data_IF_301033962665
#
_entry.id   IF_301033962665
#
_cell.length_a   1.000
_cell.length_b   1.000
_cell.length_c   1.000
_cell.angle_alpha   90.00
_cell.angle_beta   90.00
_cell.angle_gamma   90.00
#
_symmetry.space_group_name_H-M   'P 1'
#
loop_
_entity.id
_entity.type
_entity.pdbx_description
1 polymer ?
#
# COMPACT_ATOMS: atom_id res chain seq x y z
N UNK A 1 11.33 29.08 8.81
CA UNK A 1 11.69 28.05 7.60
C UNK A 1 11.42 26.66 8.16
N UNK A 2 11.94 25.91 8.83
CA UNK A 2 11.87 24.93 9.68
C UNK A 2 10.36 24.48 9.77
N UNK A 3 9.93 25.27 10.53
CA UNK A 3 8.37 25.12 10.98
C UNK A 3 7.29 25.33 9.93
N UNK A 4 7.97 26.28 8.63
CA UNK A 4 6.75 26.19 7.98
C UNK A 4 6.77 24.71 7.01
N UNK A 5 7.87 23.83 6.51
CA UNK A 5 8.26 22.97 6.16
C UNK A 5 7.48 22.32 7.01
N UNK A 6 7.85 21.69 8.08
CA UNK A 6 7.60 20.91 8.98
C UNK A 6 5.77 20.64 8.80
N UNK A 7 5.29 22.07 8.97
CA UNK A 7 3.58 22.11 9.22
C UNK A 7 2.72 21.80 8.10
N UNK A 8 4.04 22.34 6.94
CA UNK A 8 3.51 21.59 5.03
C UNK A 8 2.95 20.56 4.91
N UNK A 9 4.27 19.68 5.61
CA UNK A 9 4.20 18.30 5.37
C UNK A 9 3.43 17.91 6.23
N UNK A 10 3.26 17.87 7.54
CA UNK A 10 2.50 17.31 8.37
C UNK A 10 1.22 17.46 7.99
N UNK A 11 0.28 18.72 7.88
CA UNK A 11 -0.25 18.75 6.49
C UNK A 11 -1.04 18.18 5.28
N UNK A 12 0.12 18.14 4.97
CA UNK A 12 -0.05 17.21 2.80
C UNK A 12 -0.08 15.76 3.82
N UNK A 13 0.36 15.28 4.70
CA UNK A 13 0.38 13.40 5.67
C UNK A 13 -0.60 13.73 6.05
N UNK A 14 -1.90 14.54 6.38
CA UNK A 14 -3.03 14.15 7.11
C UNK A 14 -3.70 14.26 6.43
N UNK A 15 -4.03 15.55 5.35
CA UNK A 15 -4.82 15.56 4.46
C UNK A 15 -4.61 13.53 3.50
N UNK A 16 -3.89 13.75 3.31
CA UNK A 16 -3.92 12.45 2.77
C UNK A 16 -4.45 11.19 3.07
N UNK A 17 -4.24 10.92 4.45
CA UNK A 17 -4.88 9.95 5.03
C UNK A 17 -6.11 10.06 5.71
N UNK A 18 -6.38 12.07 5.67
CA UNK A 18 -7.92 12.56 5.83
C UNK A 18 -8.44 11.54 4.58
N UNK A 19 -8.19 11.99 3.57
CA UNK A 19 -9.20 11.81 1.93
C UNK A 19 -9.83 10.18 2.37
N UNK A 20 -8.59 9.34 2.56
CA UNK A 20 -8.89 7.79 2.68
C UNK A 20 -9.74 7.22 3.34
N UNK A 21 -9.79 7.92 5.19
CA UNK A 21 -10.38 7.87 6.47
C UNK A 21 -11.61 8.29 5.53
N UNK A 22 -11.73 9.46 5.51
CA UNK A 22 -12.86 9.80 5.05
C UNK A 22 -13.84 8.95 3.91
N UNK A 23 -13.94 8.63 3.20
CA UNK A 23 -14.10 8.02 1.96
C UNK A 23 -14.61 6.65 2.65
N UNK A 24 -13.54 5.83 3.55
CA UNK A 24 -14.09 4.55 4.38
C UNK A 24 -15.23 4.93 5.49
N UNK A 25 -14.74 5.51 6.05
CA UNK A 25 -16.12 5.60 7.51
C UNK A 25 -17.19 6.68 7.11
N UNK A 26 -16.43 6.99 6.43
CA UNK A 26 -18.02 8.48 6.23
C UNK A 26 -18.92 8.04 5.06
N UNK A 27 -18.32 7.27 3.97
CA UNK A 27 -19.50 7.37 2.91
C UNK A 27 -19.77 5.62 2.66
N UNK A 28 -18.63 4.82 2.46
CA UNK A 28 -18.54 3.19 2.17
C UNK A 28 -18.24 2.35 3.41
N UNK A 29 -19.18 3.04 4.42
CA UNK A 29 -19.26 2.36 5.76
C UNK A 29 -20.43 1.22 5.58
N UNK A 30 -20.27 -0.20 5.89
CA UNK A 30 -21.46 -1.02 5.66
C UNK A 30 -23.04 -0.27 6.53
N UNK A 31 -22.48 0.61 8.03
CA UNK A 31 -23.62 0.99 8.56
C UNK A 31 -24.69 2.18 7.84
N UNK A 32 -24.17 2.73 7.16
CA UNK A 32 -24.88 3.34 5.83
C UNK A 32 -26.06 3.59 5.57
N UNK A 33 -26.08 2.10 5.09
CA UNK A 33 -27.25 1.39 4.62
C UNK A 33 -28.61 0.97 5.87
N UNK A 34 -27.48 0.47 6.77
CA UNK A 34 -28.53 0.53 8.22
C UNK A 34 -29.05 1.83 8.48
N UNK A 35 -28.39 3.08 8.93
CA UNK A 35 -28.29 4.29 9.55
C UNK A 35 -29.07 5.06 8.67
N UNK A 36 -29.70 4.96 7.37
CA UNK A 36 -30.63 4.97 6.06
C UNK A 36 -32.01 4.39 6.45
N UNK A 37 -32.14 3.36 7.06
CA UNK A 37 -33.29 2.72 7.51
C UNK A 37 -33.73 3.40 8.82
N UNK A 38 -32.91 4.01 10.02
CA UNK A 38 -33.43 4.56 10.90
C UNK A 38 -33.54 6.27 10.49
N UNK A 39 -34.80 6.46 11.80
CA UNK A 39 -35.20 7.68 11.35
C UNK A 39 -34.40 8.75 12.28
N UNK A 40 -32.99 8.90 11.46
CA UNK A 40 -32.36 9.95 11.79
C UNK A 40 -31.96 10.58 11.11
N UNK A 41 -31.54 12.02 11.33
CA UNK A 41 -31.55 12.93 10.43
C UNK A 41 -29.98 13.12 9.52
N UNK A 42 -29.56 13.19 8.39
CA UNK A 42 -28.60 12.93 7.53
C UNK A 42 -27.05 13.47 8.34
N UNK A 43 -27.46 15.21 8.86
CA UNK A 43 -26.93 15.80 9.23
C UNK A 43 -26.26 15.33 10.66
N UNK A 44 -27.10 14.46 11.58
CA UNK A 44 -26.58 13.85 13.30
C UNK A 44 -25.60 12.87 12.84
N UNK A 45 -26.11 11.98 11.40
CA UNK A 45 -25.21 11.19 11.28
C UNK A 45 -23.66 11.57 10.97
N UNK A 46 -23.61 12.24 9.85
CA UNK A 46 -22.38 13.43 9.40
C UNK A 46 -21.77 13.57 10.52
N UNK A 47 -22.38 14.81 11.44
CA UNK A 47 -21.66 15.05 12.58
C UNK A 47 -21.07 14.19 13.92
N UNK A 48 -21.88 12.86 14.23
CA UNK A 48 -21.31 12.20 14.73
C UNK A 48 -19.89 11.41 14.58
N UNK A 49 -19.96 11.05 12.96
CA UNK A 49 -18.92 10.40 12.19
C UNK A 49 -17.41 11.22 12.42
N UNK A 50 -17.73 12.71 11.92
CA UNK A 50 -17.09 13.30 11.84
C UNK A 50 -16.33 13.44 13.22
N UNK A 51 -17.04 13.76 14.57
CA UNK A 51 -16.58 14.14 15.68
C UNK A 51 -15.46 12.80 16.11
N UNK A 52 -15.83 11.62 15.47
CA UNK A 52 -14.76 10.50 15.17
C UNK A 52 -13.34 11.00 14.74
N UNK A 53 -13.57 11.21 14.03
CA UNK A 53 -12.60 11.52 12.91
C UNK A 53 -11.67 12.99 13.70
N UNK A 54 -12.44 13.62 14.45
CA UNK A 54 -11.36 15.24 14.38
C UNK A 54 -11.06 14.16 16.16
N UNK A 55 -11.68 13.53 16.94
CA UNK A 55 -10.83 12.38 17.43
C UNK A 55 -9.51 12.49 17.32
N UNK A 56 -9.27 10.96 16.08
CA UNK A 56 -8.45 10.57 16.45
C UNK A 56 -7.42 11.58 15.01
N UNK A 57 -7.74 12.73 14.80
CA UNK A 57 -6.83 13.75 14.36
C UNK A 57 -6.07 14.98 15.66
N UNK A 58 -6.97 14.67 16.63
CA UNK A 58 -6.60 15.25 18.35
C UNK A 58 -5.95 14.19 18.35
N UNK A 59 -5.92 13.05 18.97
CA UNK A 59 -4.73 11.83 19.04
C UNK A 59 -2.90 12.13 18.09
N UNK A 60 -3.45 12.33 16.46
CA UNK A 60 -2.45 12.17 16.01
C UNK A 60 -1.56 13.42 15.89
N UNK A 61 -2.57 14.53 16.10
CA UNK A 61 -1.48 16.18 16.34
C UNK A 61 -0.63 15.90 17.66
N UNK A 62 -1.22 15.64 18.82
CA UNK A 62 -0.52 15.50 20.27
C UNK A 62 0.50 14.83 20.26
N UNK A 63 0.44 13.49 19.67
CA UNK A 63 1.41 12.24 19.65
C UNK A 63 2.37 12.76 18.87
N UNK A 64 2.37 13.68 17.40
CA UNK A 64 3.38 13.82 16.63
C UNK A 64 3.55 15.32 16.40
N UNK A 65 3.18 16.14 16.39
CA UNK A 65 3.35 17.49 16.24
C UNK A 65 3.55 18.22 17.45
N UNK A 66 3.11 18.06 18.56
CA UNK A 66 3.21 18.67 19.92
C UNK A 66 4.70 18.58 20.47
N UNK A 67 5.45 17.25 20.36
CA UNK A 67 6.64 17.26 21.01
C UNK A 67 7.89 17.99 20.16
N UNK A 68 7.73 18.04 18.55
CA UNK A 68 8.58 18.55 17.78
C UNK A 68 8.03 20.50 17.78
N UNK A 69 7.21 20.83 18.45
CA UNK A 69 6.90 22.29 18.63
C UNK A 69 7.38 22.40 20.19
N UNK A 70 7.50 21.48 20.76
CA UNK A 70 7.80 22.03 22.45
C UNK A 70 9.46 21.79 22.29
N UNK A 71 10.19 20.77 21.35
CA UNK A 71 11.44 20.74 20.92
C UNK A 71 12.38 22.12 20.71
N UNK A 72 11.20 22.28 19.61
CA UNK A 72 11.81 23.78 18.56
C UNK A 72 12.02 25.38 19.68
N UNK A 73 10.56 24.88 20.72
CA UNK A 73 10.34 26.35 21.57
C UNK A 73 11.82 25.95 22.28
N UNK A 74 12.18 24.90 23.09
CA UNK A 74 13.21 25.11 23.93
C UNK A 74 14.50 25.33 23.46
N UNK A 75 15.23 25.10 22.28
CA UNK A 75 15.77 24.73 21.23
C UNK A 75 16.17 26.23 20.80
N UNK A 76 15.35 26.95 20.18
CA UNK A 76 15.60 28.23 19.44
C UNK A 76 14.86 29.22 20.73
N UNK A 77 15.26 28.93 22.17
CA UNK A 77 14.62 30.03 23.18
C UNK A 77 13.75 31.01 23.25
N UNK A 78 12.66 30.28 22.39
CA UNK A 78 11.00 31.05 22.10
C UNK A 78 10.08 31.83 23.36
N UNK A 79 10.46 33.26 23.66
CA UNK A 79 9.04 33.72 24.59
C UNK A 79 8.08 32.63 25.08
N UNK A 80 7.59 33.21 26.45
CA UNK A 80 6.37 32.57 26.46
C UNK A 80 5.35 33.06 25.70
N UNK A 81 4.99 34.11 24.73
CA UNK A 81 3.81 34.09 23.66
C UNK A 81 3.70 33.28 22.59
N UNK A 82 5.15 31.71 22.20
CA UNK A 82 4.85 30.75 21.69
C UNK A 82 4.06 29.82 22.23
N UNK A 83 4.44 29.76 23.68
CA UNK A 83 3.68 28.76 24.06
C UNK A 83 1.84 28.96 24.14
N UNK A 84 1.80 30.24 24.75
CA UNK A 84 0.16 30.56 24.85
C UNK A 84 -0.04 30.22 23.23
N UNK A 85 0.18 30.59 21.87
CA UNK A 85 -0.30 30.31 21.04
C UNK A 85 -0.42 28.88 20.44
N UNK A 86 0.41 27.99 20.77
CA UNK A 86 0.83 26.47 20.56
C UNK A 86 -0.67 25.91 20.08
N UNK A 87 -1.84 25.96 21.58
CA UNK A 87 -2.96 25.56 21.20
C UNK A 87 -3.85 25.42 20.25
N UNK A 88 -3.63 27.19 19.74
CA UNK A 88 -4.58 27.56 18.63
C UNK A 88 -4.20 26.98 17.50
N UNK A 89 -2.71 26.70 17.09
CA UNK A 89 -2.17 26.54 16.00
C UNK A 89 -2.33 25.07 16.01
N UNK A 90 -2.30 24.21 16.99
CA UNK A 90 -3.19 22.85 16.78
C UNK A 90 -4.02 22.34 16.14
N UNK A 91 -5.19 23.40 16.75
CA UNK A 91 -6.40 23.43 15.88
C UNK A 91 -6.30 23.69 14.97
N UNK A 92 -5.62 24.24 14.06
CA UNK A 92 -5.77 24.47 12.87
C UNK A 92 -5.01 23.33 11.92
N UNK A 93 -4.12 22.88 12.66
CA UNK A 93 -3.48 21.68 12.24
C UNK A 93 -4.57 20.55 12.29
N UNK A 94 -5.31 20.64 12.89
CA UNK A 94 -6.57 19.72 12.67
C UNK A 94 -7.22 20.10 11.84
N UNK A 95 -8.05 21.02 11.93
CA UNK A 95 -9.22 21.60 11.16
C UNK A 95 -9.26 21.88 9.72
N UNK A 96 -7.95 22.20 9.55
CA UNK A 96 -7.77 22.66 7.95
C UNK A 96 -7.33 21.22 7.18
N UNK A 97 -6.47 20.30 7.53
CA UNK A 97 -6.31 18.86 7.04
C UNK A 97 -7.48 18.22 6.70
N UNK A 98 -8.51 18.31 7.71
CA UNK A 98 -9.57 17.15 7.78
C UNK A 98 -10.67 18.35 7.12
N UNK A 99 -10.68 19.75 6.94
CA UNK A 99 -11.87 20.26 5.78
C UNK A 99 -11.44 19.98 4.52
N UNK A 100 -10.27 20.13 4.34
CA UNK A 100 -9.54 19.94 2.88
C UNK A 100 -10.18 18.14 2.42
N UNK A 101 -9.75 17.35 3.73
CA UNK A 101 -9.90 15.78 2.82
C UNK A 101 -11.50 15.61 3.01
N UNK A 102 -12.80 16.37 3.39
CA UNK A 102 -14.31 16.29 3.46
C UNK A 102 -14.33 16.91 2.05
N UNK A 103 -13.70 18.02 1.82
CA UNK A 103 -13.93 18.48 -0.09
C UNK A 103 -13.61 17.45 -0.29
N UNK A 104 -12.02 17.25 -0.79
CA UNK A 104 -11.86 16.28 -1.83
C UNK A 104 -12.28 15.04 -1.80
N UNK A 105 -12.60 14.09 -0.52
CA UNK A 105 -13.35 13.03 -0.34
C UNK A 105 -14.35 13.27 -2.09
N UNK A 106 -15.24 14.07 -1.59
CA UNK A 106 -17.00 14.14 -2.44
C UNK A 106 -16.15 14.22 -4.01
N UNK A 107 -15.24 14.66 -4.22
CA UNK A 107 -15.34 14.19 -5.87
C UNK A 107 -14.68 13.12 -6.65
N UNK A 108 -13.29 12.47 -5.46
CA UNK A 108 -13.03 11.30 -5.61
C UNK A 108 -14.22 10.34 -5.05
N UNK A 109 -15.15 10.36 -4.37
CA UNK A 109 -15.92 9.31 -4.60
C UNK A 109 -16.87 10.12 -6.15
N UNK A 110 -17.39 10.30 -6.51
CA UNK A 110 -18.41 10.67 -7.69
C UNK A 110 -17.40 9.90 -8.84
N UNK A 111 -16.30 10.30 -8.97
CA UNK A 111 -15.36 9.62 -9.55
C UNK A 111 -15.24 8.34 -9.49
N UNK A 112 -15.11 7.44 -8.43
CA UNK A 112 -15.25 6.59 -7.80
C UNK A 112 -16.10 5.29 -8.29
N UNK A 113 -17.68 6.09 -7.80
CA UNK A 113 -19.10 5.46 -8.47
C UNK A 113 -19.22 5.41 -9.84
N UNK A 114 -18.58 6.33 -10.37
CA UNK A 114 -18.63 6.14 -12.02
C UNK A 114 -17.74 5.32 -12.85
N UNK A 115 -16.02 4.92 -11.94
CA UNK A 115 -15.49 4.30 -12.34
C UNK A 115 -15.95 3.03 -12.17
N UNK A 116 -16.71 2.40 -11.03
CA UNK A 116 -17.23 0.96 -10.41
C UNK A 116 -17.08 0.13 -11.75
N UNK A 117 -18.32 0.42 -12.82
CA UNK A 117 -18.53 -0.53 -13.21
C UNK A 117 -17.20 -0.30 -14.72
N UNK A 118 -16.48 -0.03 -14.60
CA UNK A 118 -15.16 0.15 -15.32
C UNK A 118 -13.89 -0.41 -14.87
N UNK A 119 -14.12 -1.63 -14.30
CA UNK A 119 -13.03 -2.63 -13.66
C UNK A 119 -11.97 -2.18 -14.40
N UNK A 120 -11.25 -2.29 -15.79
CA UNK A 120 -10.42 -2.08 -16.30
C UNK A 120 -9.83 -1.12 -15.77
N UNK A 121 -10.64 -0.08 -16.13
CA UNK A 121 -9.72 1.27 -15.80
C UNK A 121 -9.71 1.51 -14.26
N UNK A 122 -10.43 1.42 -13.40
CA UNK A 122 -9.89 1.50 -12.30
C UNK A 122 -8.34 0.74 -11.51
N UNK A 123 -8.26 -0.19 -11.94
CA UNK A 123 -7.21 -1.30 -12.14
C UNK A 123 -6.20 -0.54 -12.71
N UNK A 124 -6.04 0.02 -14.16
CA UNK A 124 -4.86 0.67 -15.23
C UNK A 124 -4.83 1.62 -13.98
N UNK A 125 -5.75 2.89 -13.46
CA UNK A 125 -5.37 4.34 -12.71
C UNK A 125 -4.81 3.85 -11.73
N UNK A 126 -5.08 2.88 -10.91
CA UNK A 126 -4.67 2.38 -9.63
C UNK A 126 -2.71 1.64 -9.78
N UNK A 127 -2.45 1.01 -10.92
CA UNK A 127 -1.34 0.54 -11.45
C UNK A 127 -0.41 1.79 -11.55
N UNK A 128 -1.14 2.55 -12.02
CA UNK A 128 -0.44 4.08 -12.39
C UNK A 128 -0.02 4.92 -11.01
N UNK A 129 -0.97 4.79 -10.10
CA UNK A 129 -1.03 5.90 -8.80
C UNK A 129 0.27 5.19 -8.47
N UNK A 130 0.14 3.97 -8.00
CA UNK A 130 1.49 3.14 -7.27
C UNK A 130 2.68 3.16 -8.06
N UNK A 131 2.76 3.36 -8.91
CA UNK A 131 3.77 2.99 -9.87
C UNK A 131 4.33 4.84 -9.96
N UNK A 132 3.63 5.85 -10.15
CA UNK A 132 4.22 7.36 -10.24
C UNK A 132 4.38 7.43 -8.35
N UNK A 133 3.52 7.19 -7.59
CA UNK A 133 3.63 7.60 -5.94
C UNK A 133 5.08 6.96 -5.97
N UNK A 134 5.17 5.92 -6.15
CA UNK A 134 6.49 4.57 -5.70
C UNK A 134 7.77 5.53 -6.57
N UNK A 135 7.35 5.96 -7.75
CA UNK A 135 8.92 6.91 -8.46
C UNK A 135 9.26 7.79 -7.77
N UNK A 136 7.72 8.84 -7.43
CA UNK A 136 8.45 10.00 -6.55
C UNK A 136 8.64 9.89 -5.19
N UNK A 137 8.43 8.40 -4.45
CA UNK A 137 8.95 8.48 -3.33
C UNK A 137 10.51 7.84 -3.52
N UNK A 138 10.91 7.33 -4.17
CA UNK A 138 12.31 6.96 -4.66
C UNK A 138 13.03 8.03 -5.33
N UNK A 139 12.78 9.30 -5.80
CA UNK A 139 13.09 10.47 -5.88
C UNK A 139 13.17 11.36 -5.31
N UNK A 140 12.64 11.64 -3.89
CA UNK A 140 12.91 12.18 -2.63
C UNK A 140 14.18 11.53 -2.23
N UNK A 141 13.75 10.13 -1.90
CA UNK A 141 14.96 9.72 -0.94
C UNK A 141 16.23 9.80 -2.13
N UNK A 142 16.02 9.89 -3.34
CA UNK A 142 17.27 10.07 -4.30
C UNK A 142 18.02 11.28 -3.72
N UNK A 143 16.85 12.37 -4.20
CA UNK A 143 17.81 13.50 -3.43
C UNK A 143 17.87 13.89 -1.87
N UNK A 144 17.55 12.84 -0.79
CA UNK A 144 17.51 13.32 0.48
C UNK A 144 19.44 12.43 0.97
N UNK A 145 19.35 11.10 -0.51
CA UNK A 145 20.94 10.61 -0.80
C UNK A 145 21.94 11.27 -1.17
N UNK A 146 21.45 12.06 -2.25
CA UNK A 146 22.65 12.84 -2.71
C UNK A 146 23.00 13.79 -2.11
N UNK A 147 21.90 14.73 -1.21
CA UNK A 147 22.29 15.44 0.09
C UNK A 147 23.05 14.91 1.02
N UNK A 148 22.50 13.39 1.51
CA UNK A 148 24.00 13.03 2.43
C UNK A 148 25.17 12.81 2.27
N UNK A 149 25.15 12.88 1.12
CA UNK A 149 26.74 12.39 0.19
C UNK A 149 27.74 13.58 -0.36
N UNK A 150 26.56 15.26 -0.03
CA UNK A 150 27.45 16.08 -0.68
C UNK A 150 27.85 16.80 0.85
N UNK A 151 27.33 16.08 1.70
CA UNK A 151 26.45 17.57 2.51
C UNK A 151 27.49 16.85 4.38
N UNK A 152 28.50 15.80 4.36
CA UNK A 152 28.81 16.34 5.76
C UNK A 152 28.89 17.05 6.76
N UNK A 153 29.09 18.40 5.58
CA UNK A 153 29.28 20.08 6.72
C UNK A 153 28.32 21.23 6.67
N UNK A 154 26.99 20.77 5.44
CA UNK A 154 26.51 21.56 5.80
C UNK A 154 24.72 21.93 5.84
N UNK A 155 24.20 21.54 6.34
CA UNK A 155 22.14 21.54 6.93
C UNK A 155 21.72 23.43 6.77
N UNK A 156 23.19 23.91 6.38
CA UNK A 156 22.91 25.40 5.96
C UNK A 156 23.62 25.85 4.65
N UNK A 157 24.01 25.10 3.52
CA UNK A 157 24.60 25.47 2.35
C UNK A 157 23.55 26.69 1.93
N UNK A 158 23.94 27.99 1.33
CA UNK A 158 23.08 29.02 1.34
C UNK A 158 22.21 29.22 -0.13
N UNK A 159 22.50 27.99 -1.32
CA UNK A 159 21.31 27.85 -1.55
C UNK A 159 20.33 27.17 -1.95
N UNK A 160 20.74 25.75 -0.52
CA UNK A 160 19.21 24.79 -0.17
C UNK A 160 18.34 26.06 0.25
N UNK A 161 18.87 26.92 1.22
CA UNK A 161 18.18 27.74 1.81
C UNK A 161 17.69 28.87 1.55
N UNK A 162 17.94 28.66 0.30
CA UNK A 162 17.31 30.31 -0.32
C UNK A 162 16.17 29.57 -1.69
N UNK A 163 16.39 28.01 -1.80
CA UNK A 163 15.57 27.45 -2.47
C UNK A 163 14.39 27.27 -1.69
N UNK A 164 14.80 27.16 -0.05
CA UNK A 164 13.70 26.64 0.47
C UNK A 164 12.60 27.63 1.57
N UNK A 165 13.67 29.07 1.77
CA UNK A 165 13.29 30.11 2.08
C UNK A 165 12.51 30.56 0.79
N UNK A 166 12.45 30.32 -0.22
CA UNK A 166 11.68 31.05 -1.71
C UNK A 166 10.67 29.63 -1.32
N UNK A 167 10.33 28.90 -1.37
CA UNK A 167 9.39 27.93 -1.01
C UNK A 167 8.54 27.84 -0.12
N UNK A 168 9.11 28.24 1.21
CA UNK A 168 8.13 28.32 2.61
C UNK A 168 7.68 29.57 2.22
N UNK A 169 8.17 30.56 1.73
CA UNK A 169 7.24 32.08 1.16
C UNK A 169 5.85 31.57 0.59
N UNK A 170 5.84 30.79 0.22
CA UNK A 170 4.88 30.35 -1.17
C UNK A 170 3.78 29.11 -0.68
N UNK A 171 3.85 28.66 0.46
CA UNK A 171 3.34 27.47 1.19
C UNK A 171 2.28 28.73 1.74
N UNK A 172 1.37 28.23 1.69
CA UNK A 172 0.57 29.11 2.55
C UNK A 172 -0.70 28.12 2.59
N UNK A 173 -1.89 27.90 3.92
CA UNK A 173 -1.38 28.66 5.20
C UNK A 173 -0.02 28.35 6.19
N UNK A 174 0.29 27.32 5.61
CA UNK A 174 1.59 27.05 6.86
C UNK A 174 2.20 28.34 7.15
N UNK A 175 2.97 28.51 6.13
CA UNK A 175 3.82 30.19 6.55
C UNK A 175 3.16 30.84 7.56
N UNK A 176 1.77 31.25 7.65
CA UNK A 176 1.16 31.75 9.14
C UNK A 176 0.76 31.53 9.90
N UNK A 177 1.19 30.37 9.81
CA UNK A 177 0.74 29.53 11.34
C UNK A 177 2.17 29.19 11.86
N UNK A 178 3.40 29.36 10.96
CA UNK A 178 4.62 29.45 11.55
C UNK A 178 5.24 31.26 11.86
N UNK A 179 4.86 31.85 11.65
CA UNK A 179 4.92 33.90 11.70
C UNK A 179 3.93 33.58 12.97
N UNK A 180 2.53 33.58 13.08
CA UNK A 180 2.04 33.33 14.15
C UNK A 180 2.83 32.70 15.58
N UNK A 181 3.15 31.23 15.60
CA UNK A 181 4.23 30.90 16.42
C UNK A 181 5.58 32.06 16.69
N UNK A 182 6.13 32.52 16.15
CA UNK A 182 8.04 32.91 16.34
C UNK A 182 7.30 34.28 16.52
N UNK A 183 5.86 34.77 16.89
CA UNK A 183 6.04 36.58 17.28
C UNK A 183 6.00 37.27 16.15
N UNK A 184 6.43 36.89 15.16
CA UNK A 184 6.20 38.28 13.72
C UNK A 184 4.86 38.37 13.71
N UNK A 185 4.20 39.07 14.14
CA UNK A 185 2.88 39.15 14.56
C UNK A 185 2.42 40.02 13.63
N UNK A 186 2.03 39.79 12.23
CA UNK A 186 0.93 40.89 11.01
C UNK A 186 -0.50 40.54 11.70
N UNK A 187 -1.36 41.18 12.34
CA UNK A 187 -2.82 40.83 12.12
C UNK A 187 -3.68 40.66 11.54
N UNK A 188 -3.15 41.33 10.53
CA UNK A 188 -3.82 40.97 9.23
C UNK A 188 -3.61 39.53 8.86
N UNK A 189 -2.40 39.31 8.75
CA UNK A 189 -1.92 38.25 7.94
C UNK A 189 -2.49 36.69 8.82
N UNK A 190 -2.57 36.90 10.65
CA UNK A 190 -3.05 36.20 11.32
C UNK A 190 -4.93 36.02 10.91
N UNK A 191 -5.60 37.23 10.61
CA UNK A 191 -6.64 37.39 11.15
C UNK A 191 -7.49 36.25 9.23
N UNK A 192 -6.52 36.70 8.10
CA UNK A 192 -6.52 36.10 6.93
C UNK A 192 -6.26 34.41 7.26
N UNK A 193 -5.36 34.26 7.66
CA UNK A 193 -5.32 32.20 8.12
C UNK A 193 -6.10 31.94 9.07
N UNK A 194 -6.93 32.71 9.89
CA UNK A 194 -8.44 32.22 10.75
C UNK A 194 -9.51 32.38 9.37
N UNK A 195 -10.01 33.17 8.87
CA UNK A 195 -10.18 33.42 8.02
C UNK A 195 -10.63 31.97 6.92
N UNK A 196 -9.28 31.97 6.29
CA UNK A 196 -9.22 31.16 5.65
C UNK A 196 -9.78 29.32 6.52
N UNK A 197 -9.22 29.54 6.97
CA UNK A 197 -9.71 27.64 7.79
C UNK A 197 -11.06 27.64 8.08
N UNK A 198 -11.62 28.78 8.50
CA UNK A 198 -12.80 28.97 8.59
C UNK A 198 -13.68 28.74 7.24
N UNK A 199 -13.17 29.66 6.49
CA UNK A 199 -14.01 29.29 4.91
C UNK A 199 -14.13 27.69 4.62
N UNK A 200 -12.42 27.46 4.87
CA UNK A 200 -12.61 26.36 4.28
C UNK A 200 -13.58 24.90 5.24
N UNK A 201 -14.10 25.13 6.33
CA UNK A 201 -14.28 24.36 7.35
C UNK A 201 -15.84 24.75 7.22
N UNK A 202 -16.35 25.41 6.84
CA UNK A 202 -17.63 26.13 6.95
C UNK A 202 -17.82 25.54 5.12
N UNK A 203 -17.01 25.35 4.06
CA UNK A 203 -17.51 24.55 2.98
C UNK A 203 -17.62 23.55 3.18
N UNK A 204 -16.50 22.93 3.88
CA UNK A 204 -16.54 21.85 4.10
C UNK A 204 -18.15 21.18 4.34
N UNK A 205 -18.65 21.89 5.24
CA UNK A 205 -19.80 21.14 5.87
C UNK A 205 -20.81 21.58 5.00
N UNK A 206 -20.83 22.92 4.21
CA UNK A 206 -22.21 23.18 3.78
C UNK A 206 -22.51 22.12 2.44
N UNK A 207 -21.22 21.77 1.92
CA UNK A 207 -20.79 21.14 0.66
C UNK A 207 -20.99 19.52 0.95
N UNK A 208 -20.54 18.98 2.39
CA UNK A 208 -21.16 17.82 2.45
C UNK A 208 -22.68 17.45 2.88
N UNK A 209 -23.14 18.53 3.23
CA UNK A 209 -24.11 18.48 3.91
C UNK A 209 -25.48 18.18 3.15
N UNK A 210 -25.12 19.32 1.54
CA UNK A 210 -25.55 19.03 0.40
C UNK A 210 -25.56 17.64 -0.30
N UNK A 211 -24.55 17.18 -0.68
CA UNK A 211 -24.02 16.22 -1.26
C UNK A 211 -23.74 14.72 -0.41
N UNK A 212 -24.12 14.88 0.38
CA UNK A 212 -23.62 13.55 1.37
C UNK A 212 -24.57 12.75 1.04
N UNK A 213 -26.13 12.66 1.06
CA UNK A 213 -27.19 11.99 0.75
C UNK A 213 -26.83 11.52 -0.76
N UNK A 214 -27.00 12.69 -1.59
CA UNK A 214 -26.76 12.08 -3.02
C UNK A 214 -25.82 11.23 -3.53
N UNK A 215 -24.76 11.02 -2.28
CA UNK A 215 -23.43 10.40 -3.11
C UNK A 215 -23.45 8.83 -2.40
N UNK A 216 -23.94 9.03 -0.98
CA UNK A 216 -24.45 7.88 -0.77
C UNK A 216 -24.91 7.08 -1.28
N UNK A 217 -26.47 7.65 -1.35
CA UNK A 217 -27.35 7.23 -2.90
C UNK A 217 -27.18 6.20 -3.91
N UNK A 218 -26.32 7.63 -4.94
CA UNK A 218 -25.31 7.05 -6.36
C UNK A 218 -24.93 5.60 -5.78
N UNK A 219 -24.03 6.09 -4.63
CA UNK A 219 -23.11 4.28 -4.75
C UNK A 219 -23.55 3.37 -4.48
N UNK A 220 -24.72 3.34 -3.87
CA UNK A 220 -26.05 2.59 -3.58
C UNK A 220 -26.17 1.85 -5.04
N UNK A 221 -27.02 2.70 -5.66
CA UNK A 221 -27.85 2.44 -7.00
C UNK A 221 -26.57 1.71 -7.88
N UNK A 222 -25.11 2.72 -8.27
CA UNK A 222 -24.52 2.00 -8.95
C UNK A 222 -24.01 0.81 -8.56
N UNK A 223 -24.42 0.09 -7.26
CA UNK A 223 -24.15 -1.08 -7.20
C UNK A 223 -25.02 -2.26 -7.61
N UNK A 224 -26.59 -1.79 -7.70
CA UNK A 224 -27.40 -1.97 -8.17
C UNK A 224 -27.83 -2.40 -10.20
N UNK A 225 -26.89 -2.10 -10.64
CA UNK A 225 -27.00 -2.06 -11.69
C UNK A 225 -25.88 -3.53 -12.35
N UNK A 226 -26.31 -4.63 -11.63
CA UNK A 226 -25.86 -6.00 -12.46
C UNK A 226 -25.71 -5.75 -13.53
N UNK A 227 -24.74 -5.87 -14.73
CA UNK A 227 -25.01 -5.69 -16.24
C UNK A 227 -25.05 -7.69 -16.58
N UNK A 228 -26.81 -7.90 -16.88
CA UNK A 228 -26.74 -8.73 -17.15
C UNK A 228 -26.30 -9.42 -18.61
N UNK A 229 -25.06 -10.10 -18.59
CA UNK A 229 -24.84 -10.62 -20.44
C UNK A 229 -25.64 -12.11 -20.23
N UNK A 230 -25.80 -12.21 -21.29
CA UNK A 230 -26.37 -13.55 -21.74
C UNK A 230 -25.13 -14.46 -21.58
N UNK A 231 -24.32 -15.65 -21.06
CA UNK A 231 -23.61 -16.20 -20.84
C UNK A 231 -23.79 -17.41 -21.44
N UNK A 232 -22.75 -17.80 -22.90
CA UNK A 232 -22.82 -19.27 -23.54
C UNK A 232 -22.21 -19.97 -22.58
N UNK A 233 -23.07 -21.12 -22.01
CA UNK A 233 -22.42 -22.33 -21.21
C UNK A 233 -21.21 -23.05 -22.52
N UNK A 234 -19.65 -22.84 -22.54
CA UNK A 234 -19.42 -23.32 -23.06
C UNK A 234 -18.37 -24.32 -22.07
N UNK A 235 -18.72 -25.61 -22.50
CA UNK A 235 -17.83 -26.86 -22.46
C UNK A 235 -16.30 -26.91 -21.93
N UNK A 236 -15.72 -27.11 -21.19
CA UNK A 236 -14.48 -27.29 -20.46
C UNK A 236 -14.05 -28.31 -19.98
N UNK A 237 -12.55 -28.35 -19.57
CA UNK A 237 -12.04 -29.57 -19.10
C UNK A 237 -12.25 -28.65 -17.35
N UNK A 238 -12.50 -29.99 -16.88
CA UNK A 238 -12.89 -29.70 -15.18
C UNK A 238 -11.68 -28.97 -14.70
N UNK A 239 -10.28 -29.25 -15.09
CA UNK A 239 -8.89 -28.19 -14.21
C UNK A 239 -9.22 -27.02 -15.05
N UNK A 240 -9.09 -26.47 -16.43
CA UNK A 240 -9.73 -25.25 -16.84
C UNK A 240 -10.82 -24.56 -16.84
N UNK A 241 -11.65 -25.14 -16.15
CA UNK A 241 -13.39 -24.89 -15.46
C UNK A 241 -12.79 -24.05 -14.12
N UNK A 242 -11.86 -24.63 -13.66
CA UNK A 242 -11.60 -24.59 -11.83
C UNK A 242 -10.52 -23.42 -12.24
N UNK A 243 -9.52 -22.94 -13.35
CA UNK A 243 -8.73 -22.33 -13.38
C UNK A 243 -9.30 -20.86 -13.58
N UNK A 244 -10.32 -21.03 -14.63
CA UNK A 244 -11.03 -19.99 -15.22
C UNK A 244 -11.80 -19.07 -14.13
N UNK A 245 -12.51 -20.24 -13.42
CA UNK A 245 -13.33 -19.31 -12.23
C UNK A 245 -12.35 -18.72 -10.90
N UNK A 246 -11.30 -19.55 -10.66
CA UNK A 246 -10.14 -19.07 -9.82
C UNK A 246 -9.50 -17.28 -10.35
N UNK A 247 -9.35 -17.55 -11.57
CA UNK A 247 -8.60 -16.00 -12.39
C UNK A 247 -10.15 -15.15 -12.27
N UNK A 248 -11.55 -14.87 -12.43
CA UNK A 248 -12.67 -14.84 -13.20
C UNK A 248 -13.05 -14.37 -11.40
N UNK A 249 -12.60 -14.91 -10.42
CA UNK A 249 -13.11 -14.64 -9.14
C UNK A 249 -12.27 -13.33 -8.30
N UNK A 250 -10.58 -13.36 -8.83
CA UNK A 250 -10.14 -12.51 -8.46
C UNK A 250 -10.29 -10.90 -9.61
N UNK A 251 -11.07 -10.91 -10.44
CA UNK A 251 -10.99 -10.46 -11.58
C UNK A 251 -12.43 -9.37 -11.23
N UNK A 252 -13.31 -10.10 -10.07
CA UNK A 252 -14.88 -9.57 -10.35
C UNK A 252 -14.73 -8.73 -8.72
N UNK A 253 -13.64 -9.12 -8.31
CA UNK A 253 -13.40 -8.00 -6.04
C UNK A 253 -12.44 -7.15 -7.72
N UNK A 254 -12.54 -5.73 -7.29
CA UNK A 254 -11.76 -4.98 -7.48
C UNK A 254 -10.28 -4.74 -6.25
N UNK A 255 -10.85 -4.83 -5.10
CA UNK A 255 -9.80 -5.14 -4.12
C UNK A 255 -9.35 -6.29 -4.45
N UNK A 256 -9.93 -7.28 -4.80
CA UNK A 256 -8.42 -8.48 -4.78
C UNK A 256 -7.55 -8.23 -6.19
N UNK A 257 -7.99 -7.92 -7.09
CA UNK A 257 -7.08 -7.59 -8.21
C UNK A 257 -6.26 -6.08 -8.22
N UNK A 258 -6.87 -5.73 -7.41
CA UNK A 258 -5.50 -4.54 -7.09
C UNK A 258 -4.74 -5.04 -6.10
N UNK A 259 -4.56 -5.83 -5.05
CA UNK A 259 -3.83 -6.34 -4.10
C UNK A 259 -2.79 -7.54 -5.19
N UNK A 260 -3.51 -8.17 -5.95
CA UNK A 260 -2.80 -8.98 -6.99
C UNK A 260 -1.93 -8.95 -7.75
N UNK A 261 -3.00 -8.10 -8.60
CA UNK A 261 -2.45 -7.33 -10.47
C UNK A 261 -1.73 -5.98 -9.83
N UNK A 262 -1.94 -5.44 -9.47
CA UNK A 262 -1.77 -3.86 -8.89
C UNK A 262 0.00 -4.18 -8.72
N UNK A 263 0.13 -5.45 -7.93
CA UNK A 263 1.57 -5.37 -6.92
C UNK A 263 2.68 -5.92 -7.75
N UNK A 264 1.91 -7.50 -9.00
CA UNK A 264 2.90 -7.70 -9.59
C UNK A 264 3.07 -6.83 -10.46
N UNK A 265 2.28 -5.67 -11.40
CA UNK A 265 2.93 -4.75 -12.16
C UNK A 265 4.14 -3.44 -11.55
N UNK A 266 3.58 -3.49 -10.47
CA UNK A 266 4.59 -2.25 -10.23
C UNK A 266 5.95 -2.50 -9.51
N UNK A 267 6.23 -3.76 -9.25
CA UNK A 267 7.21 -4.40 -8.69
C UNK A 267 8.73 -4.26 -9.58
N UNK A 268 8.23 -4.48 -10.89
CA UNK A 268 9.69 -4.10 -11.78
C UNK A 268 10.19 -2.87 -11.49
N UNK A 269 8.76 -1.69 -12.01
CA UNK A 269 9.60 -0.24 -11.61
C UNK A 269 10.20 -0.21 -9.96
N UNK A 270 9.27 -0.66 -9.29
CA UNK A 270 9.87 -0.93 -8.03
C UNK A 270 11.59 -0.71 -7.62
N UNK A 271 11.58 -2.02 -8.03
CA UNK A 271 12.94 -3.40 -8.55
C UNK A 271 13.82 -2.08 -9.11
N UNK A 272 13.96 -2.17 -10.25
CA UNK A 272 14.48 -1.01 -10.52
C UNK A 272 14.92 0.63 -9.95
N UNK A 273 14.13 0.97 -9.21
CA UNK A 273 14.46 1.93 -8.87
C UNK A 273 15.26 1.91 -7.53
N UNK A 274 14.99 1.06 -7.01
CA UNK A 274 15.63 0.33 -5.47
C UNK A 274 17.39 0.02 -6.29
N UNK A 275 17.30 -0.76 -7.39
CA UNK A 275 18.65 -1.41 -7.62
C UNK A 275 19.70 0.41 -8.21
N UNK A 276 18.75 1.17 -8.63
CA UNK A 276 19.38 2.00 -9.33
C UNK A 276 19.78 2.99 -7.68
N UNK A 277 19.24 3.16 -6.34
CA UNK A 277 19.33 3.99 -5.74
C UNK A 277 20.94 3.22 -4.83
N UNK A 278 20.42 2.28 -5.18
CA UNK A 278 21.79 1.04 -4.64
C UNK A 278 23.24 1.36 -4.95
N UNK A 279 22.69 1.53 -5.93
CA UNK A 279 23.96 1.76 -7.43
C UNK A 279 24.88 3.25 -6.85
N UNK A 280 23.83 4.05 -6.07
CA UNK A 280 24.18 5.10 -6.28
C UNK A 280 25.03 5.33 -4.80
N UNK A 281 24.44 4.69 -3.93
CA UNK A 281 24.88 4.74 -2.73
C UNK A 281 26.32 4.23 -2.77
N UNK A 282 26.70 3.15 -3.38
CA UNK A 282 28.31 2.49 -3.37
C UNK A 282 28.98 2.83 -4.30
N UNK A 283 29.88 3.91 -3.91
CA UNK A 283 30.70 4.74 -4.69
C UNK A 283 32.33 3.77 -4.66
N UNK A 284 32.30 3.29 -5.77
CA UNK A 284 33.66 2.25 -6.35
C UNK A 284 34.66 1.26 -5.72
N UNK A 285 34.08 0.34 -6.17
CA UNK A 285 34.58 -1.20 -6.19
C UNK A 285 33.50 -1.84 -5.20
N UNK A 286 33.48 -1.99 -4.05
CA UNK A 286 32.84 -2.96 -3.13
C UNK A 286 31.18 -3.01 -3.47
N UNK A 287 30.63 -1.39 -3.80
CA UNK A 287 29.08 -1.47 -4.44
C UNK A 287 28.84 -2.56 -5.24
N UNK A 288 29.62 -2.27 -6.37
CA UNK A 288 29.32 -3.11 -7.91
C UNK A 288 28.81 -4.25 -7.53
N UNK A 289 30.04 -4.78 -6.48
CA UNK A 289 30.21 -6.69 -6.35
C UNK A 289 29.07 -6.97 -5.26
N UNK A 290 28.55 -6.20 -4.83
CA UNK A 290 27.16 -5.98 -4.23
C UNK A 290 25.78 -5.94 -4.74
N UNK A 291 25.82 -5.27 -5.75
CA UNK A 291 24.96 -4.99 -6.54
C UNK A 291 23.69 -6.37 -6.91
N UNK A 292 24.47 -7.79 -7.52
CA UNK A 292 23.45 -8.65 -7.66
C UNK A 292 22.90 -9.37 -6.44
N UNK A 293 23.50 -9.36 -5.51
CA UNK A 293 22.52 -9.84 -4.25
C UNK A 293 21.51 -8.73 -4.02
N UNK A 294 22.12 -7.25 -3.65
CA UNK A 294 21.22 -6.28 -3.78
C UNK A 294 19.72 -6.35 -4.20
N UNK A 295 20.20 -6.42 -5.43
CA UNK A 295 18.79 -7.39 -6.91
C UNK A 295 18.05 -7.72 -6.21
N UNK A 296 18.53 -9.23 -6.16
CA UNK A 296 18.08 -10.27 -5.81
C UNK A 296 17.21 -10.45 -4.25
N UNK A 297 17.62 -10.19 -3.35
CA UNK A 297 17.08 -9.53 -2.11
C UNK A 297 15.57 -8.87 -2.67
N UNK A 298 15.91 -7.51 -3.04
CA UNK A 298 14.47 -6.48 -3.92
C UNK A 298 13.73 -7.18 -4.49
N UNK A 299 14.18 -8.30 -5.73
CA UNK A 299 12.87 -8.98 -6.27
C UNK A 299 12.43 -9.70 -5.14
N UNK A 300 13.06 -10.96 -4.34
CA UNK A 300 12.64 -11.30 -3.33
C UNK A 300 11.31 -11.33 -2.27
N UNK A 301 11.92 -9.35 -2.11
CA UNK A 301 10.90 -8.67 -1.07
C UNK A 301 9.79 -8.57 -1.98
N UNK A 302 9.68 -7.97 -3.42
CA UNK A 302 8.80 -7.74 -4.28
C UNK A 302 7.64 -8.62 -4.31
N UNK A 303 8.25 -9.79 -4.53
CA UNK A 303 7.86 -11.05 -4.90
C UNK A 303 7.22 -11.58 -3.16
N UNK A 304 7.88 -11.82 -2.30
CA UNK A 304 6.57 -12.11 -1.65
C UNK A 304 5.54 -11.25 -0.92
N UNK A 305 5.43 -9.85 -1.28
CA UNK A 305 4.40 -8.67 -1.31
C UNK A 305 3.45 -9.75 -2.47
N UNK A 306 3.63 -10.01 -3.36
CA UNK A 306 2.37 -10.61 -4.82
C UNK A 306 2.10 -12.16 -3.97
N UNK A 307 3.06 -12.65 -3.04
CA UNK A 307 2.53 -14.07 -2.76
C UNK A 307 1.75 -14.40 -1.73
N UNK A 308 2.24 -13.33 -0.98
CA UNK A 308 1.10 -13.09 0.67
C UNK A 308 -0.52 -13.22 -0.15
N UNK A 309 -0.64 -13.07 -0.62
CA UNK A 309 -2.44 -12.97 -1.72
C UNK A 309 -2.81 -14.14 -1.24
N UNK A 310 -1.95 -15.51 -1.66
CA UNK A 310 -2.09 -16.68 -1.90
C UNK A 310 -2.22 -17.45 -0.64
N UNK A 311 -2.15 -17.00 0.53
CA UNK A 311 -2.27 -17.04 1.90
C UNK A 311 -3.91 -17.15 2.27
N UNK A 312 -4.67 -16.16 1.20
CA UNK A 312 -6.07 -16.26 1.27
C UNK A 312 -6.97 -17.03 0.42
N UNK A 313 -6.10 -17.75 -0.35
CA UNK A 313 -6.42 -18.49 -1.52
C UNK A 313 -7.96 -19.38 -1.42
N UNK A 314 -8.16 -20.40 0.13
CA UNK A 314 -9.24 -20.89 0.58
C UNK A 314 -10.37 -19.88 1.17
N UNK A 315 -9.70 -19.09 2.28
CA UNK A 315 -10.74 -18.01 2.75
C UNK A 315 -11.29 -17.48 1.87
N UNK A 316 -11.13 -16.46 0.52
CA UNK A 316 -11.90 -16.11 0.00
C UNK A 316 -12.78 -16.80 -0.65
N UNK A 317 -13.17 -17.79 -0.64
CA UNK A 317 -14.08 -19.17 -0.98
C UNK A 317 -15.20 -18.58 -0.26
N UNK A 318 -15.05 -18.11 1.11
CA UNK A 318 -15.96 -17.90 1.81
C UNK A 318 -17.23 -18.83 2.31
N UNK A 319 -18.47 -18.32 1.69
CA UNK A 319 -19.77 -19.07 2.26
C UNK A 319 -19.92 -19.99 1.14
N UNK A 320 -19.32 -19.61 0.15
CA UNK A 320 -19.17 -20.66 -1.01
C UNK A 320 -18.31 -21.62 -0.93
N UNK A 321 -17.44 -21.70 -0.42
CA UNK A 321 -16.52 -22.82 0.49
C UNK A 321 -16.99 -24.29 0.19
N UNK A 322 -18.65 -24.34 0.65
CA UNK A 322 -18.87 -25.88 0.53
C UNK A 322 -19.14 -26.27 -1.26
N UNK A 323 -18.89 -25.21 -1.97
CA UNK A 323 -18.74 -25.57 -3.10
C UNK A 323 -17.33 -26.60 -4.01
N UNK A 324 -16.76 -26.76 -3.17
CA UNK A 324 -15.21 -26.46 -4.08
C UNK A 324 -15.32 -28.41 -3.18
N UNK A 325 -16.02 -29.06 -1.79
CA UNK A 325 -16.14 -30.00 -1.67
C UNK A 325 -17.02 -30.96 -2.94
N UNK A 326 -18.09 -30.26 -3.52
CA UNK A 326 -18.99 -31.10 -4.15
C UNK A 326 -18.66 -30.95 -5.59
N UNK A 327 -17.58 -30.26 -5.93
CA UNK A 327 -17.01 -29.89 -7.06
C UNK A 327 -16.64 -31.43 -7.69
N UNK A 328 -17.10 -32.30 -9.07
CA UNK A 328 -16.02 -33.37 -8.91
C UNK A 328 -14.58 -33.65 -9.52
N UNK A 329 -13.70 -32.76 -9.16
CA UNK A 329 -12.25 -32.28 -8.69
C UNK A 329 -11.74 -32.89 -7.35
N UNK A 330 -10.87 -33.43 -7.38
CA UNK A 330 -9.76 -34.59 -6.34
C UNK A 330 -9.04 -33.14 -5.50
N UNK A 331 -8.92 -32.56 -4.62
CA UNK A 331 -8.55 -31.49 -3.71
C UNK A 331 -7.39 -31.41 -3.68
N UNK A 332 -5.99 -31.95 -4.51
CA UNK A 332 -5.23 -31.76 -4.69
C UNK A 332 -4.80 -31.13 -6.36
N UNK A 333 -5.83 -31.51 -7.23
CA UNK A 333 -5.96 -30.30 -8.10
C UNK A 333 -5.96 -29.06 -8.18
N UNK A 334 -7.20 -28.98 -6.86
CA UNK A 334 -8.08 -27.60 -7.08
C UNK A 334 -6.68 -27.07 -6.30
N UNK A 335 -6.36 -27.27 -5.49
CA UNK A 335 -5.21 -26.51 -4.44
C UNK A 335 -4.00 -26.53 -6.00
N UNK A 336 -3.28 -27.46 -6.25
CA UNK A 336 -2.44 -27.36 -7.97
C UNK A 336 -2.74 -26.25 -8.21
N UNK A 337 -4.26 -26.07 -8.98
CA UNK A 337 -4.58 -25.22 -9.96
C UNK A 337 -4.38 -23.76 -9.11
N UNK A 338 -5.01 -23.54 -7.98
CA UNK A 338 -4.18 -22.52 -7.64
C UNK A 338 -3.18 -21.58 -7.25
N UNK A 339 -1.90 -22.93 -6.73
CA UNK A 339 -0.71 -22.36 -6.97
C UNK A 339 -0.17 -21.91 -8.11
N UNK A 340 -0.97 -22.66 -9.27
CA UNK A 340 -0.15 -22.43 -10.81
C UNK A 340 -0.48 -21.47 -11.31
N UNK A 341 -2.03 -20.78 -10.96
CA UNK A 341 -2.58 -19.28 -10.99
C UNK A 341 -1.53 -18.01 -10.23
N UNK A 342 -0.87 -18.42 -8.59
CA UNK A 342 -0.45 -17.15 -8.20
C UNK A 342 1.13 -17.48 -8.96
N UNK A 343 1.53 -18.34 -9.53
CA UNK A 343 2.72 -19.03 -9.97
C UNK A 343 3.24 -18.39 -11.50
N UNK A 344 1.81 -18.04 -11.88
CA UNK A 344 2.01 -17.67 -13.50
C UNK A 344 2.45 -15.96 -13.42
N UNK A 345 1.46 -15.32 -12.63
CA UNK A 345 1.62 -13.59 -12.48
C UNK A 345 2.99 -13.58 -11.83
N UNK A 346 3.36 -14.17 -10.42
CA UNK A 346 4.96 -13.96 -10.33
C UNK A 346 5.70 -14.24 -11.21
N UNK A 347 6.10 -15.30 -12.23
CA UNK A 347 6.56 -15.24 -12.83
C UNK A 347 6.46 -14.45 -13.74
N UNK A 348 5.65 -13.82 -14.25
CA UNK A 348 5.56 -12.89 -15.39
C UNK A 348 6.27 -11.95 -14.96
N UNK A 349 6.33 -11.13 -13.75
CA UNK A 349 6.50 -10.48 -12.79
C UNK A 349 8.27 -10.47 -12.99
N UNK A 350 8.38 -11.76 -12.54
CA UNK A 350 10.29 -11.97 -12.46
C UNK A 350 11.03 -11.80 -13.91
N UNK A 351 10.38 -12.37 -14.52
CA UNK A 351 10.76 -12.00 -15.67
C UNK A 351 10.55 -11.02 -16.57
N UNK A 352 9.17 -9.71 -16.74
CA UNK A 352 9.76 -8.70 -16.97
C UNK A 352 10.51 -7.76 -16.03
N UNK A 353 11.14 -7.87 -14.56
CA UNK A 353 11.90 -7.35 -13.70
C UNK A 353 12.83 -7.79 -14.43
N UNK A 354 13.57 -8.71 -14.46
CA UNK A 354 15.36 -9.63 -15.01
C UNK A 354 15.73 -8.72 -16.23
N UNK A 355 14.34 -8.69 -17.58
CA UNK A 355 14.59 -8.32 -18.37
C UNK A 355 15.12 -6.47 -18.68
N UNK A 356 14.14 -6.19 -17.59
CA UNK A 356 14.15 -4.47 -17.30
C UNK A 356 15.75 -4.22 -16.85
N UNK A 357 16.12 -5.13 -16.10
CA UNK A 357 17.21 -4.76 -14.97
C UNK A 357 18.50 -5.39 -16.29
N UNK A 358 18.32 -6.19 -17.10
CA UNK A 358 19.22 -6.50 -18.22
C UNK A 358 19.49 -4.76 -19.07
N UNK A 359 17.99 -4.59 -19.82
CA UNK A 359 17.71 -3.50 -20.35
C UNK A 359 18.75 -2.19 -19.72
N UNK A 360 18.61 -2.04 -18.57
CA UNK A 360 19.03 -0.74 -17.94
C UNK A 360 20.77 -1.01 -17.46
N UNK A 361 21.50 -2.15 -18.03
CA UNK A 361 22.65 -2.17 -17.93
C UNK A 361 23.45 -2.27 -16.74
N UNK A 362 22.33 -2.12 -15.59
CA UNK A 362 22.59 -2.56 -14.21
C UNK A 362 23.48 -4.10 -13.67
N UNK A 363 22.99 -4.81 -14.34
CA UNK A 363 23.24 -6.47 -14.22
C UNK A 363 24.18 -6.75 -15.55
N UNK A 364 24.63 -7.93 -16.32
CA UNK A 364 24.55 -8.84 -16.88
C UNK A 364 23.56 -9.87 -16.99
N UNK A 365 23.26 -10.20 -18.16
CA UNK A 365 22.30 -10.94 -18.60
C UNK A 365 22.35 -12.10 -17.78
N UNK A 366 23.41 -13.02 -17.60
CA UNK A 366 23.52 -14.14 -16.42
C UNK A 366 23.17 -14.44 -15.40
N UNK A 367 23.92 -12.89 -14.61
CA UNK A 367 23.29 -12.90 -13.47
C UNK A 367 21.67 -12.37 -12.71
N UNK A 368 21.28 -11.32 -13.67
CA UNK A 368 19.90 -11.16 -13.97
C UNK A 368 19.08 -12.36 -13.93
N UNK A 369 19.26 -13.39 -15.19
CA UNK A 369 18.42 -14.24 -15.22
C UNK A 369 18.61 -15.29 -14.05
N UNK A 370 19.68 -15.59 -13.51
CA UNK A 370 20.24 -16.20 -12.61
C UNK A 370 19.59 -15.93 -11.33
N UNK A 371 19.50 -14.51 -10.93
CA UNK A 371 18.44 -13.82 -9.83
C UNK A 371 17.04 -14.74 -9.63
N UNK A 372 16.26 -14.29 -11.26
CA UNK A 372 14.89 -14.20 -11.56
C UNK A 372 14.87 -16.09 -11.18
N UNK A 373 15.86 -16.99 -11.41
CA UNK A 373 15.29 -18.19 -11.39
C UNK A 373 15.56 -18.94 -10.21
N UNK A 374 16.57 -18.13 -9.22
CA UNK A 374 16.28 -18.47 -7.68
C UNK A 374 15.14 -18.03 -7.30
N UNK A 375 14.41 -16.67 -7.26
CA UNK A 375 13.53 -16.33 -7.23
C UNK A 375 12.48 -17.03 -7.74
N UNK A 376 12.35 -17.26 -8.59
CA UNK A 376 11.58 -18.77 -9.17
C UNK A 376 11.12 -19.64 -7.95
N UNK A 377 12.40 -20.41 -7.72
CA UNK A 377 12.31 -21.32 -6.67
C UNK A 377 11.57 -21.18 -5.27
N UNK A 378 12.24 -19.82 -4.93
CA UNK A 378 12.18 -19.47 -3.61
C UNK A 378 10.39 -19.19 -3.90
N UNK A 379 9.88 -18.61 -4.98
CA UNK A 379 7.95 -18.40 -4.89
C UNK A 379 7.03 -19.52 -4.80
N UNK A 380 7.98 -20.66 -5.69
CA UNK A 380 7.33 -21.86 -5.38
C UNK A 380 6.94 -22.17 -4.43
N UNK A 381 7.97 -22.00 -2.82
CA UNK A 381 8.39 -22.60 -1.74
C UNK A 381 7.36 -21.48 -0.92
N UNK A 382 7.71 -20.15 -1.26
CA UNK A 382 6.51 -19.04 -0.64
C UNK A 382 4.97 -19.58 -0.74
N UNK A 383 4.44 -20.02 -1.73
CA UNK A 383 3.16 -20.16 -2.37
C UNK A 383 2.76 -21.45 -2.25
N UNK A 384 3.30 -22.28 -1.86
CA UNK A 384 3.27 -24.19 -0.68
C UNK A 384 3.26 -23.50 0.39
N UNK A 385 3.87 -23.09 0.93
CA UNK A 385 3.63 -22.62 2.44
C UNK A 385 2.51 -21.70 3.14
N UNK A 386 2.10 -20.68 2.20
CA UNK A 386 0.93 -19.90 2.05
C UNK A 386 -0.33 -20.56 1.87
N UNK A 387 -0.72 -21.33 0.47
CA UNK A 387 -1.60 -22.05 0.11
C UNK A 387 -1.74 -22.98 1.38
N UNK A 388 -0.83 -23.73 2.46
CA UNK A 388 -0.93 -24.70 3.36
C UNK A 388 -0.99 -24.16 4.90
N UNK A 389 -1.04 -22.96 4.97
CA UNK A 389 -0.97 -21.85 6.20
C UNK A 389 -2.71 -21.70 5.91
N UNK A 390 -3.12 -21.31 4.81
CA UNK A 390 -4.59 -21.09 4.62
C UNK A 390 -5.47 -21.90 4.98
N UNK A 391 -4.97 -23.02 4.50
CA UNK A 391 -5.74 -24.52 4.06
C UNK A 391 -5.96 -25.22 6.05
N UNK A 392 -4.68 -24.91 6.40
CA UNK A 392 -5.25 -25.25 8.20
C UNK A 392 -5.71 -24.63 9.15
N UNK A 393 -5.83 -23.49 8.87
CA UNK A 393 -6.55 -22.12 9.27
C UNK A 393 -7.50 -21.23 8.63
N UNK A 394 -8.34 -21.52 7.80
CA UNK A 394 -9.23 -20.88 6.77
C UNK A 394 -9.65 -19.89 7.80
N UNK A 395 -9.79 -18.54 7.32
CA UNK A 395 -11.08 -17.67 8.16
C UNK A 395 -12.25 -17.21 6.96
N UNK A 396 -13.30 -17.51 7.07
CA UNK A 396 -14.60 -17.55 6.40
C UNK A 396 -15.21 -16.04 6.73
N UNK A 397 -14.28 -14.94 7.04
CA UNK A 397 -14.97 -13.50 7.30
C UNK A 397 -15.15 -13.02 5.97
N UNK A 398 -16.29 -13.26 6.18
CA UNK A 398 -16.67 -12.52 3.98
C UNK A 398 -17.57 -11.71 4.85
N UNK A 399 -17.17 -9.91 4.28
CA UNK A 399 -17.93 -8.92 4.56
C UNK A 399 -19.22 -9.09 3.44
N UNK A 400 -20.12 -7.69 3.48
CA UNK A 400 -20.98 -7.40 2.56
C UNK A 400 -21.04 -8.34 0.96
N UNK A 401 -20.01 -7.72 0.53
CA UNK A 401 -19.31 -7.64 -0.77
C UNK A 401 -18.95 -8.67 -0.98
N UNK A 402 -18.79 -10.14 -0.24
CA UNK A 402 -18.29 -10.93 -0.67
C UNK A 402 -16.45 -10.76 -1.02
N UNK A 403 -15.91 -9.99 0.31
CA UNK A 403 -14.52 -9.75 0.50
C UNK A 403 -14.29 -10.27 1.93
N UNK A 404 -13.12 -10.29 1.43
CA UNK A 404 -12.70 -10.89 3.46
C UNK A 404 -12.78 -9.25 4.25
N UNK A 405 -13.50 -9.40 5.37
CA UNK A 405 -13.83 -8.22 6.14
C UNK A 405 -12.63 -7.83 7.06
N UNK A 406 -11.98 -8.82 7.27
CA UNK A 406 -10.66 -8.81 8.35
C UNK A 406 -9.70 -9.02 7.39
N UNK A 407 -8.55 -8.59 7.82
CA UNK A 407 -6.79 -9.03 7.23
C UNK A 407 -7.12 -9.92 7.62
N UNK A 408 -6.33 -10.94 6.76
CA UNK A 408 -6.03 -12.19 6.99
C UNK A 408 -5.10 -12.58 7.43
N UNK A 409 -5.01 -12.92 9.25
CA UNK A 409 -3.72 -13.40 9.34
C UNK A 409 -2.56 -13.95 8.62
N UNK A 410 -2.83 -14.95 8.10
CA UNK A 410 -2.06 -15.87 7.35
C UNK A 410 -1.67 -15.20 6.19
N UNK A 411 -1.91 -14.33 5.51
CA UNK A 411 -1.11 -12.99 4.62
C UNK A 411 -0.13 -12.93 5.35
N UNK A 412 -0.42 -11.77 6.50
CA UNK A 412 0.82 -11.40 7.41
C UNK A 412 1.73 -11.99 7.70
N UNK A 413 1.35 -13.30 8.16
CA UNK A 413 2.35 -14.04 8.54
C UNK A 413 2.93 -14.65 7.46
N UNK A 414 2.71 -15.09 6.04
CA UNK A 414 3.49 -15.19 5.08
C UNK A 414 4.06 -14.14 4.01
N UNK A 415 3.98 -12.75 4.08
CA UNK A 415 4.38 -11.15 4.09
C UNK A 415 5.39 -11.56 4.98
N UNK A 416 5.23 -12.05 6.31
CA UNK A 416 6.91 -12.04 7.29
C UNK A 416 7.93 -12.59 7.04
N UNK A 417 7.42 -13.80 6.85
CA UNK A 417 8.09 -14.90 6.33
C UNK A 417 9.22 -14.84 5.48
N UNK A 418 7.90 -14.50 4.44
CA UNK A 418 8.37 -14.33 2.94
C UNK A 418 9.44 -12.72 3.21
N UNK A 419 9.58 -11.79 3.98
CA UNK A 419 10.50 -11.14 3.98
C UNK A 419 11.72 -11.30 4.80
N UNK A 420 11.45 -11.86 5.83
CA UNK A 420 12.63 -12.62 6.69
C UNK A 420 13.64 -13.54 5.72
N UNK A 421 13.16 -14.36 4.97
CA UNK A 421 13.92 -15.22 3.57
C UNK A 421 14.26 -14.23 2.76
N UNK A 422 13.64 -13.28 2.54
CA UNK A 422 14.24 -12.59 1.49
C UNK A 422 15.68 -11.70 1.98
N UNK A 423 16.07 -11.07 3.05
CA UNK A 423 16.70 -10.62 4.22
C UNK A 423 18.00 -11.56 4.18
N UNK A 424 17.39 -12.92 4.37
CA UNK A 424 18.37 -13.96 4.90
C UNK A 424 18.93 -14.28 3.56
N UNK A 425 18.34 -14.32 2.40
CA UNK A 425 19.35 -14.77 0.67
C UNK A 425 20.24 -13.28 0.15
N UNK A 426 19.14 -11.91 0.37
CA UNK A 426 20.07 -11.10 0.44
C UNK A 426 21.50 -10.83 1.19
N UNK A 427 21.68 -11.01 2.35
CA UNK A 427 22.78 -11.08 3.39
C UNK A 427 23.95 -12.12 3.13
N UNK A 428 23.06 -13.62 3.10
CA UNK A 428 23.92 -15.05 2.48
C UNK A 428 24.46 -14.56 1.55
N UNK A 429 23.95 -14.09 0.20
CA UNK A 429 24.43 -13.83 -1.06
C UNK A 429 25.54 -12.52 -0.86
N UNK A 430 25.33 -11.41 -0.25
CA UNK A 430 26.62 -10.65 0.04
C UNK A 430 27.66 -11.00 0.52
N UNK A 431 27.12 -11.74 1.81
CA UNK A 431 28.48 -12.04 2.22
C UNK A 431 29.19 -13.33 1.71
N UNK A 432 28.43 -14.01 0.81
CA UNK A 432 28.83 -15.25 -0.09
C UNK A 432 29.67 -14.73 -1.60
N UNK A 433 29.50 -13.57 -1.97
CA UNK A 433 30.55 -13.07 -2.86
C UNK A 433 31.55 -12.54 -2.08
N UNK A 434 31.86 -12.07 -1.20
CA UNK A 434 33.65 -11.59 -0.94
C UNK A 434 33.62 -12.95 -0.49
N UNK A 435 33.36 -14.53 0.25
CA UNK A 435 34.04 -15.57 0.65
C UNK A 435 34.32 -16.33 -0.45
N UNK A 436 33.64 -16.60 -1.35
CA UNK A 436 33.57 -17.40 -2.22
C UNK A 436 33.54 -17.38 -3.98
N UNK A 437 33.32 -15.72 -4.26
CA UNK A 437 33.17 -14.98 -5.79
C UNK A 437 31.76 -15.43 -6.22
N UNK A 438 31.67 -14.28 -7.06
CA UNK A 438 29.88 -14.28 -7.29
C UNK A 438 29.23 -15.53 -7.95
N UNK A 439 29.84 -16.47 -9.11
CA UNK A 439 29.16 -17.62 -9.30
C UNK A 439 29.00 -18.42 -8.23
N UNK A 440 29.89 -18.81 -7.39
CA UNK A 440 29.73 -19.77 -6.34
C UNK A 440 28.43 -19.69 -5.37
N UNK A 441 29.13 -18.25 -5.43
CA UNK A 441 27.11 -17.84 -4.43
C UNK A 441 25.95 -17.70 -4.96
N UNK A 442 25.78 -17.70 -6.26
CA UNK A 442 24.73 -17.63 -6.69
C UNK A 442 23.85 -19.05 -7.04
N UNK A 443 25.31 -20.16 -7.64
CA UNK A 443 24.91 -21.61 -7.64
C UNK A 443 24.76 -22.53 -6.41
N UNK A 444 25.29 -22.27 -5.05
CA UNK A 444 24.84 -22.44 -3.23
C UNK A 444 23.74 -22.22 -3.94
N UNK A 445 23.04 -20.89 -4.22
CA UNK A 445 21.46 -20.39 -4.13
C UNK A 445 20.69 -20.73 -4.54
N UNK A 446 21.33 -21.27 -5.78
CA UNK A 446 20.10 -21.92 -6.42
C UNK A 446 19.84 -23.44 -6.43
N UNK A 447 20.70 -24.04 -5.50
CA UNK A 447 20.47 -25.55 -5.16
C UNK A 447 19.96 -25.76 -3.44
N UNK A 448 20.47 -24.33 -2.52
CA UNK A 448 19.29 -24.54 -1.55
C UNK A 448 18.01 -23.81 -2.29
N UNK A 449 17.45 -23.24 -2.79
CA UNK A 449 16.06 -22.58 -3.37
C UNK A 449 15.53 -23.84 -4.51
N UNK A 450 16.48 -24.69 -5.00
CA UNK A 450 15.73 -25.95 -5.40
C UNK A 450 15.24 -26.65 -4.35
N UNK A 451 15.82 -26.96 -3.24
CA UNK A 451 15.62 -28.15 -2.09
C UNK A 451 14.75 -27.49 -1.34
N UNK A 452 14.63 -26.22 -1.02
CA UNK A 452 13.80 -25.57 -0.34
C UNK A 452 11.88 -25.73 -1.41
N UNK A 453 11.80 -25.49 -2.39
CA UNK A 453 10.71 -25.35 -3.40
C UNK A 453 10.55 -27.30 -3.32
N UNK A 454 11.28 -27.91 -3.33
CA UNK A 454 10.53 -29.45 -3.01
C UNK A 454 10.09 -29.58 -1.82
N UNK A 455 10.86 -29.61 -1.08
CA UNK A 455 10.82 -29.64 0.14
C UNK A 455 9.54 -29.02 0.54
N UNK A 456 8.54 -27.92 0.12
CA UNK A 456 7.65 -27.04 0.60
C UNK A 456 6.32 -27.42 -0.13
N UNK A 457 6.55 -28.12 -1.51
CA UNK A 457 5.91 -28.84 -2.04
C UNK A 457 5.32 -30.59 -0.96
N UNK A 458 6.43 -31.35 -1.23
CA UNK A 458 6.23 -31.86 -0.72
C UNK A 458 5.54 -32.03 0.96
N UNK A 459 5.75 -31.01 1.93
CA UNK A 459 5.16 -30.72 2.66
C UNK A 459 4.05 -30.05 2.45
N UNK A 460 3.36 -29.06 1.64
CA UNK A 460 2.12 -29.02 1.32
C UNK A 460 1.11 -30.11 1.13
N UNK A 461 2.09 -31.28 -0.21
CA UNK A 461 1.07 -32.64 -0.36
C UNK A 461 0.69 -33.46 0.85
N UNK A 462 1.65 -33.50 2.01
CA UNK A 462 1.59 -34.51 3.16
C UNK A 462 -0.11 -34.23 3.61
N UNK A 463 -0.82 -34.92 3.53
CA UNK A 463 -2.08 -34.74 4.23
C UNK A 463 -3.18 -33.66 4.07
N UNK A 464 -2.91 -33.32 2.64
CA UNK A 464 -3.82 -32.35 2.04
C UNK A 464 -5.12 -33.05 2.26
N UNK A 465 -5.35 -33.95 1.92
CA UNK A 465 -7.13 -34.16 1.98
C UNK A 465 -7.78 -34.54 3.09
N UNK A 466 -7.22 -34.80 4.17
CA UNK A 466 -7.16 -35.38 5.26
C UNK A 466 -7.50 -33.56 5.95
N UNK A 467 -6.59 -32.49 5.78
CA UNK A 467 -7.12 -31.20 6.07
C UNK A 467 -8.12 -30.37 5.45
N UNK A 468 -8.05 -30.47 4.05
CA UNK A 468 -9.46 -29.93 3.24
C UNK A 468 -10.52 -30.79 3.58
N UNK A 469 -11.01 -31.75 3.97
CA UNK A 469 -12.09 -32.81 4.31
C UNK A 469 -12.41 -32.13 6.31
N UNK A 470 -11.33 -31.79 6.88
CA UNK A 470 -11.89 -31.02 8.14
C UNK A 470 -12.00 -29.82 8.39
N UNK A 471 -12.25 -28.76 7.39
CA UNK A 471 -12.51 -27.82 7.12
C UNK A 471 -14.70 -27.37 6.91
N UNK A 472 -15.06 -27.73 7.96
CA UNK A 472 -16.43 -27.48 7.70
C UNK A 472 -16.54 -25.94 8.59
N UNK A 473 -17.58 -25.28 7.61
CA UNK A 473 -17.82 -24.11 8.18
C UNK A 473 -18.95 -24.20 9.13
N UNK A 474 -18.09 -23.27 10.61
CA UNK A 474 -18.81 -23.46 11.76
C UNK A 474 -19.62 -22.05 11.51
#
# INVERSE_FOLDING_TARGET
EFLVLFIALSQLILTLFGISSVIKNLFRSGDNELMMRFPVTPGAVFASKIAVFIMYQVVFTLVVELPVFIIFGLTTAQTWSYYALLPVVLIFCIVLPLSIANLLAIPVMQISARTKNMFTLSLLVSVIMVAVGFAIYMHVIQGVVDYMKEEAMSFFSKETMDIVSKAAKYIYPSNWFAYMLIGKWRLGASLLSFAVVVIFAVGAVILNKKHYLNTILRDIEGSGATFTMPSKNKVRSATWATFRREFLDIFRSSNYSFQYLCMAVAAPVMVYNCNKLAASMGENTIGAIIVPALALMVMLIFCAIILSFAASSVSREGENFYLTKIVPVPFKTQVLIKIALYMTVSTASLLVTAILMFVSKQLNAAYAFSAAGIAFLVSIAVTAFAVRLDTTRPQFAVGGDGELSVGNVSTFVVLFVGFAISVLYGLFGMVGIFLWGLTKTFLVLFGVSLFLAVAAVLWLMIGLDKRYERISQR
#
